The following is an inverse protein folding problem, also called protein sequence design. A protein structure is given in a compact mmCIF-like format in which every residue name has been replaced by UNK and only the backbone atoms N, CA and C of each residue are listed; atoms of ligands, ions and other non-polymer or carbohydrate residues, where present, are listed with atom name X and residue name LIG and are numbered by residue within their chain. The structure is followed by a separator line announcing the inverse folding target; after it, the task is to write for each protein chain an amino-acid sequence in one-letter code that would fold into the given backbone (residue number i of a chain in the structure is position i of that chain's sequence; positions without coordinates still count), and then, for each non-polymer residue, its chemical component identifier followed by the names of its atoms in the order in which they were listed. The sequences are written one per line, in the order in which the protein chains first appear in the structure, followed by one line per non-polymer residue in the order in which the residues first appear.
data_IF_950588435707
#
_entry.id   IF_950588435707
#
_cell.length_a   1.000
_cell.length_b   1.000
_cell.length_c   1.000
_cell.angle_alpha   90.00
_cell.angle_beta   90.00
_cell.angle_gamma   90.00
#
_symmetry.space_group_name_H-M   'P 1'
#
loop_
_entity.id
_entity.type
_entity.pdbx_description
1 polymer ?
#
# COMPACT_ATOMS: atom_id res chain seq x y z
N UNK A 1 1.95 30.79 11.12
CA UNK A 1 2.27 30.00 11.72
C UNK A 1 1.70 28.69 10.48
N UNK A 2 2.95 28.18 10.22
CA UNK A 2 2.52 27.08 9.25
C UNK A 2 2.54 25.85 10.36
N UNK A 3 1.26 24.80 10.25
CA UNK A 3 1.02 23.58 10.53
C UNK A 3 2.64 22.58 10.53
N UNK A 4 2.66 21.92 11.63
CA UNK A 4 3.68 21.09 11.78
C UNK A 4 2.82 19.51 11.27
N UNK A 5 3.24 19.11 10.20
CA UNK A 5 2.49 17.43 10.66
C UNK A 5 3.80 16.68 10.61
N UNK A 6 3.67 15.77 11.00
CA UNK A 6 4.46 13.97 11.29
C UNK A 6 3.49 12.82 10.49
N UNK A 7 4.18 12.77 9.34
CA UNK A 7 4.13 11.67 8.72
C UNK A 7 4.82 10.03 8.97
N UNK A 8 4.05 9.49 9.28
CA UNK A 8 4.39 7.53 9.48
C UNK A 8 4.22 7.22 8.59
N UNK A 9 5.36 6.44 8.27
CA UNK A 9 5.51 5.34 7.31
C UNK A 9 6.76 4.09 7.62
N UNK A 10 6.66 2.78 6.69
CA UNK A 10 7.25 1.95 6.84
C UNK A 10 8.69 2.26 6.09
N UNK A 11 9.68 1.35 6.08
CA UNK A 11 10.85 1.55 5.04
C UNK A 11 10.87 1.32 3.67
N UNK A 12 10.06 0.62 3.57
CA UNK A 12 9.39 0.41 2.00
C UNK A 12 8.70 1.83 1.05
N UNK A 13 8.17 2.14 1.93
CA UNK A 13 7.36 3.21 1.62
C UNK A 13 8.18 4.68 1.57
N UNK A 14 8.74 5.09 2.39
CA UNK A 14 9.87 6.32 3.22
C UNK A 14 9.99 6.73 1.81
N UNK A 15 11.23 6.12 0.32
CA UNK A 15 11.24 7.17 -0.57
C UNK A 15 10.10 7.46 -1.42
N UNK A 16 9.83 7.02 -1.10
CA UNK A 16 7.78 7.04 -2.40
C UNK A 16 6.89 8.42 -1.37
N UNK A 17 6.91 8.36 -0.07
CA UNK A 17 6.01 9.82 0.35
C UNK A 17 6.62 10.81 0.33
N UNK A 18 7.96 10.57 0.60
CA UNK A 18 9.12 11.78 0.49
C UNK A 18 9.23 12.47 -0.94
N UNK A 19 8.46 11.97 -1.82
CA UNK A 19 8.83 12.01 -3.19
C UNK A 19 7.31 12.81 -3.46
N UNK A 20 6.33 12.33 -2.75
CA UNK A 20 4.88 12.81 -3.40
C UNK A 20 4.47 13.95 -2.40
N UNK A 21 5.78 14.50 -1.05
CA UNK A 21 5.63 15.47 -0.22
C UNK A 21 6.26 16.47 -1.15
N UNK A 22 7.22 16.37 -1.63
CA UNK A 22 8.19 17.17 -2.66
C UNK A 22 8.13 17.78 -3.53
N UNK A 23 7.30 16.87 -4.33
CA UNK A 23 6.37 17.01 -5.90
C UNK A 23 4.68 18.14 -5.62
N UNK A 24 4.39 17.70 -4.59
CA UNK A 24 3.57 19.07 -3.78
C UNK A 24 3.32 19.92 -2.59
N UNK A 25 4.49 20.85 -2.67
CA UNK A 25 4.90 21.37 -1.59
C UNK A 25 3.78 22.30 -1.65
N UNK A 26 4.01 22.79 -0.36
CA UNK A 26 2.88 23.99 0.14
C UNK A 26 3.32 24.59 1.47
N UNK A 27 2.75 25.61 1.22
CA UNK A 27 2.76 26.92 2.22
C UNK A 27 2.25 26.91 3.20
N UNK A 28 0.94 25.86 3.18
CA UNK A 28 0.01 25.88 4.64
C UNK A 28 0.80 24.62 6.06
N UNK A 29 1.23 24.18 5.94
CA UNK A 29 2.26 23.07 6.28
C UNK A 29 3.39 22.84 6.52
N UNK A 30 4.83 22.65 7.08
CA UNK A 30 5.97 22.24 7.42
C UNK A 30 5.67 20.67 8.09
N UNK A 31 6.61 19.91 7.23
CA UNK A 31 6.29 18.31 7.62
C UNK A 31 7.61 17.85 7.84
N UNK A 32 7.69 16.59 9.00
CA UNK A 32 8.76 15.49 9.00
C UNK A 32 8.09 14.11 8.36
N UNK A 33 9.15 13.25 8.23
CA UNK A 33 8.54 11.98 7.78
C UNK A 33 9.18 11.49 8.47
N UNK A 34 8.57 9.99 9.49
CA UNK A 34 9.45 9.20 10.15
C UNK A 34 9.26 7.49 9.63
N UNK A 35 10.18 6.77 9.87
CA UNK A 35 10.21 5.67 9.46
C UNK A 35 9.57 4.93 11.17
N UNK A 36 8.74 4.09 11.26
CA UNK A 36 8.18 3.27 12.21
C UNK A 36 8.47 1.90 12.74
N UNK A 37 9.85 1.75 12.00
CA UNK A 37 10.79 0.35 12.01
C UNK A 37 10.01 -0.85 11.70
N UNK A 38 8.95 -0.83 11.16
CA UNK A 38 8.56 -1.54 9.97
C UNK A 38 8.81 -1.66 8.19
N UNK A 39 9.26 -2.32 7.93
CA UNK A 39 9.06 -2.88 6.35
C UNK A 39 8.03 -2.59 5.53
N UNK A 40 6.20 -2.91 5.39
CA UNK A 40 5.40 -2.82 5.20
C UNK A 40 4.49 -1.91 6.02
N UNK A 41 4.27 -0.89 5.53
CA UNK A 41 3.65 0.58 6.21
C UNK A 41 1.79 -0.16 6.51
N UNK A 42 1.36 -0.97 5.75
CA UNK A 42 -0.13 -1.87 5.65
C UNK A 42 0.32 -2.70 6.98
N UNK A 43 1.17 -3.53 7.34
CA UNK A 43 1.37 -3.89 8.42
C UNK A 43 1.79 -3.75 9.84
N UNK A 44 1.71 -2.00 9.59
CA UNK A 44 1.97 -1.30 11.05
C UNK A 44 0.81 -1.58 11.56
N UNK A 45 0.96 -1.49 13.36
CA UNK A 45 -0.33 -1.67 14.09
C UNK A 45 -0.09 -0.30 15.03
N UNK A 46 -1.31 0.32 15.40
CA UNK A 46 -1.36 0.98 16.38
C UNK A 46 -0.07 1.02 17.87
N UNK A 47 -0.33 -0.33 18.21
CA UNK A 47 1.07 -0.24 19.31
C UNK A 47 2.48 0.01 18.70
N UNK A 48 2.27 -0.77 17.52
CA UNK A 48 3.93 -0.09 17.06
C UNK A 48 4.03 1.16 16.81
N UNK A 49 3.41 2.03 16.23
CA UNK A 49 2.83 3.67 16.68
C UNK A 49 3.19 4.37 18.05
N UNK A 50 2.34 3.57 19.02
CA UNK A 50 2.17 3.98 20.43
C UNK A 50 4.07 3.81 21.29
N UNK A 51 4.78 3.07 20.58
CA UNK A 51 5.84 3.41 21.09
C UNK A 51 7.01 3.91 20.10
N UNK A 52 6.85 4.50 19.24
CA UNK A 52 7.95 5.46 18.47
C UNK A 52 8.35 6.40 19.18
N UNK A 53 7.24 8.07 19.68
CA UNK A 53 7.75 9.04 20.45
C UNK A 53 8.28 9.05 21.73
N UNK A 54 8.51 9.34 22.23
CA UNK A 54 8.68 10.12 23.82
C UNK A 54 7.84 11.35 23.69
N UNK A 55 7.21 11.43 25.04
CA UNK A 55 6.58 12.80 25.12
C UNK A 55 6.99 14.18 24.82
N UNK A 56 8.37 14.45 24.76
CA UNK A 56 9.02 15.42 24.57
C UNK A 56 9.13 15.44 22.83
N UNK A 57 9.03 14.04 22.09
CA UNK A 57 9.41 14.27 20.93
C UNK A 57 8.46 15.04 19.99
N UNK A 58 7.27 15.13 20.63
CA UNK A 58 6.17 15.95 19.39
C UNK A 58 5.32 17.06 19.82
N UNK A 59 6.93 17.73 20.84
CA UNK A 59 6.38 19.28 20.77
C UNK A 59 6.21 20.46 19.89
N UNK A 60 5.11 21.27 19.87
CA UNK A 60 4.79 21.76 18.41
C UNK A 60 4.37 21.11 17.27
N UNK A 61 4.10 19.72 17.77
CA UNK A 61 3.39 19.10 16.62
C UNK A 61 1.89 19.18 16.34
N UNK A 62 1.30 19.61 15.36
CA UNK A 62 -0.58 20.20 15.36
C UNK A 62 -1.39 18.57 14.82
N UNK A 63 -0.68 17.70 13.81
CA UNK A 63 -0.86 16.81 13.15
C UNK A 63 -0.10 15.34 13.02
N UNK A 64 -0.32 14.31 13.00
CA UNK A 64 0.34 12.85 12.78
C UNK A 64 -0.73 12.11 11.97
N UNK A 65 0.41 11.89 11.08
CA UNK A 65 -0.53 11.09 10.13
C UNK A 65 -0.09 9.52 9.57
N UNK A 66 -0.73 8.79 10.14
CA UNK A 66 -0.45 7.61 10.15
C UNK A 66 -0.77 6.62 9.36
N UNK A 67 -0.12 5.04 8.44
CA UNK A 67 -0.76 4.78 7.02
C UNK A 67 -2.36 4.59 7.33
N UNK A 68 -3.04 4.69 6.05
CA UNK A 68 -4.41 4.16 6.15
C UNK A 68 -4.71 2.92 6.64
N UNK A 69 -4.18 1.77 6.29
CA UNK A 69 -3.89 0.76 5.91
C UNK A 69 -3.56 -0.09 7.92
N UNK A 70 -2.98 0.69 8.45
CA UNK A 70 -2.71 0.39 9.99
C UNK A 70 -3.67 -0.64 10.82
N UNK A 71 -3.37 -1.41 11.50
CA UNK A 71 -4.34 -2.14 12.13
C UNK A 71 -4.41 -1.46 13.63
N UNK A 72 -5.35 -1.30 13.89
CA UNK A 72 -6.00 -1.08 15.67
C UNK A 72 -6.89 0.26 16.01
N UNK A 73 -7.39 0.07 17.36
CA UNK A 73 -7.47 1.47 17.80
C UNK A 73 -7.08 2.77 18.06
N UNK A 74 -7.19 3.59 17.34
CA UNK A 74 -6.68 5.26 16.79
C UNK A 74 -6.56 5.63 18.23
N UNK A 75 -7.58 6.21 18.45
CA UNK A 75 -8.15 6.70 20.13
C UNK A 75 -6.78 6.73 21.12
N UNK A 76 -6.64 5.31 21.62
CA UNK A 76 -5.41 4.85 22.08
C UNK A 76 -4.13 6.08 21.50
N UNK A 77 -3.60 6.52 20.52
CA UNK A 77 -2.62 7.22 20.22
C UNK A 77 -3.09 9.46 20.52
N UNK A 78 -4.34 9.04 20.28
CA UNK A 78 -4.99 10.54 20.54
C UNK A 78 -4.52 10.60 21.92
N UNK A 79 -5.19 10.20 22.62
CA UNK A 79 -4.76 9.96 24.58
C UNK A 79 -3.26 9.88 25.03
N UNK A 80 -2.40 8.82 24.20
CA UNK A 80 -0.78 8.43 24.60
C UNK A 80 -0.19 10.30 24.18
N UNK A 81 -0.85 10.54 22.94
CA UNK A 81 -0.50 12.61 22.39
C UNK A 81 -0.70 12.95 22.74
N UNK A 82 -1.16 13.39 23.70
CA UNK A 82 -1.86 14.73 24.67
C UNK A 82 -2.35 15.05 23.81
N UNK A 83 -3.77 14.59 22.92
CA UNK A 83 -4.60 15.01 22.39
C UNK A 83 -4.18 15.87 21.17
N UNK A 84 -2.89 15.19 20.34
CA UNK A 84 -2.07 15.62 19.22
C UNK A 84 -3.45 15.27 18.03
N UNK A 85 -3.69 15.91 16.87
CA UNK A 85 -4.99 15.60 16.39
C UNK A 85 -3.94 13.98 14.87
N UNK A 86 -4.28 13.12 15.50
CA UNK A 86 -4.05 11.86 14.89
C UNK A 86 -5.01 11.07 14.25
N UNK A 87 -4.48 11.37 13.11
CA UNK A 87 -5.49 10.88 11.61
C UNK A 87 -4.51 9.43 10.94
N UNK A 88 -5.26 8.88 10.39
CA UNK A 88 -5.50 7.62 9.11
C UNK A 88 -5.16 8.90 7.66
N UNK A 89 -4.28 8.35 7.15
CA UNK A 89 -3.77 9.26 5.74
C UNK A 89 -4.63 7.96 4.75
N UNK A 90 -4.61 8.41 3.67
CA UNK A 90 -5.16 7.21 2.42
C UNK A 90 -4.27 5.99 2.64
N UNK A 91 -5.06 5.41 1.87
CA UNK A 91 -4.62 3.51 1.61
C UNK A 91 -3.32 4.06 0.74
N UNK A 92 -3.48 4.78 -0.34
CA UNK A 92 -2.52 4.62 -1.41
C UNK A 92 -1.83 6.00 -1.26
N UNK A 93 -0.58 6.07 -1.56
CA UNK A 93 0.40 7.36 -1.49
C UNK A 93 -0.13 8.50 -2.45
N UNK A 94 -0.38 8.13 -3.48
CA UNK A 94 -1.35 8.67 -4.69
C UNK A 94 -2.21 9.53 -3.97
N UNK A 95 -2.85 9.55 -3.40
CA UNK A 95 -4.21 9.85 -3.22
C UNK A 95 -3.72 10.80 -1.55
N UNK A 96 -2.79 10.49 -1.45
CA UNK A 96 -2.28 11.23 -0.22
C UNK A 96 -2.24 13.13 -0.55
N UNK A 97 -2.03 13.87 -2.08
CA UNK A 97 -2.31 15.49 -2.19
C UNK A 97 -3.72 15.66 -2.29
N UNK A 98 -4.24 14.99 -2.55
CA UNK A 98 -6.20 15.13 -2.19
C UNK A 98 -6.43 15.44 -0.99
N UNK A 99 -5.85 14.47 -0.09
CA UNK A 99 -5.97 14.19 1.78
C UNK A 99 -5.94 15.21 1.88
N UNK A 100 -4.36 16.36 1.72
CA UNK A 100 -4.01 17.10 2.43
C UNK A 100 -4.60 18.45 1.73
N UNK A 101 -5.77 18.29 0.95
CA UNK A 101 -6.72 19.49 0.14
C UNK A 101 -5.91 20.06 -0.74
N UNK A 102 -4.59 19.56 -1.10
CA UNK A 102 -4.05 20.03 -2.59
C UNK A 102 -4.65 19.26 -4.06
N UNK A 103 -4.15 19.88 -4.79
CA UNK A 103 -4.80 19.63 -6.17
C UNK A 103 -4.07 18.27 -6.42
N UNK A 104 -4.78 17.18 -6.65
CA UNK A 104 -4.01 15.83 -6.86
C UNK A 104 -3.72 16.10 -8.76
N UNK A 105 -2.78 15.40 -9.31
CA UNK A 105 -2.85 15.44 -10.89
C UNK A 105 -3.41 14.46 -11.39
N UNK A 106 -4.38 14.82 -12.32
CA UNK A 106 -5.34 14.01 -12.90
C UNK A 106 -4.28 12.93 -13.79
N UNK A 107 -4.25 12.12 -13.40
CA UNK A 107 -3.74 10.96 -14.20
C UNK A 107 -4.52 10.96 -15.26
N UNK A 108 -3.37 10.96 -16.45
CA UNK A 108 -4.44 10.91 -18.18
C UNK A 108 -4.31 9.08 -18.01
N UNK A 109 -5.33 8.09 -18.30
CA UNK A 109 -5.24 6.88 -18.45
C UNK A 109 -6.22 6.68 -19.93
N UNK A 110 -6.07 7.69 -20.69
CA UNK A 110 -6.15 7.33 -21.76
C UNK A 110 -5.24 6.31 -23.06
N UNK A 111 -4.15 6.58 -22.22
CA UNK A 111 -2.97 6.02 -22.86
C UNK A 111 -2.49 4.81 -21.75
N UNK A 112 -2.85 3.73 -21.77
CA UNK A 112 -2.69 2.43 -20.85
C UNK A 112 -2.31 1.65 -22.28
N UNK A 113 -0.43 0.92 -21.75
CA UNK A 113 -0.26 -0.55 -22.49
C UNK A 113 -0.81 -1.43 -21.56
N UNK A 114 -1.45 -1.69 -20.38
CA UNK A 114 -1.44 -2.35 -19.20
C UNK A 114 -1.80 -3.70 -19.69
N UNK A 115 -0.54 -4.43 -19.68
CA UNK A 115 -1.16 -6.23 -19.99
C UNK A 115 -1.47 -7.13 -18.75
N UNK A 116 -2.77 -7.06 -18.46
CA UNK A 116 -3.10 -8.05 -17.48
C UNK A 116 -2.80 -9.85 -17.46
N UNK A 117 -2.07 -9.69 -16.56
CA UNK A 117 -1.51 -11.49 -15.86
C UNK A 117 -2.76 -11.95 -15.17
N UNK A 118 -3.23 -12.95 -15.32
CA UNK A 118 -4.32 -14.00 -14.77
C UNK A 118 -3.67 -15.47 -14.24
N UNK A 119 -3.68 -15.63 -12.54
CA UNK A 119 -2.95 -16.62 -12.64
C UNK A 119 -3.71 -17.95 -11.91
N UNK A 120 -3.62 -18.78 -12.38
CA UNK A 120 -4.02 -20.50 -12.18
C UNK A 120 -3.25 -20.78 -10.75
N UNK A 121 -3.75 -20.47 -9.86
CA UNK A 121 -2.98 -20.21 -8.27
C UNK A 121 -2.88 -21.98 -7.90
N UNK A 122 -3.99 -23.02 -8.44
CA UNK A 122 -4.84 -24.10 -7.91
C UNK A 122 -4.09 -25.16 -8.87
N UNK A 123 -3.61 -24.84 -10.42
CA UNK A 123 -3.10 -25.61 -11.52
C UNK A 123 -2.71 -26.80 -11.17
N UNK A 124 -1.69 -27.62 -9.77
CA UNK A 124 -1.24 -28.63 -9.61
C UNK A 124 -2.47 -29.45 -9.47
N UNK A 125 -3.49 -29.43 -8.75
CA UNK A 125 -4.85 -30.24 -8.30
C UNK A 125 -5.97 -30.12 -9.29
N UNK A 126 -5.42 -29.18 -10.68
CA UNK A 126 -6.46 -29.15 -12.04
C UNK A 126 -6.05 -30.41 -13.05
N UNK A 127 -6.94 -31.16 -13.64
CA UNK A 127 -6.56 -32.01 -14.72
C UNK A 127 -6.41 -30.92 -16.06
N UNK A 128 -5.94 -30.94 -16.94
CA UNK A 128 -5.56 -30.50 -17.79
C UNK A 128 -6.89 -29.41 -18.90
N UNK A 129 -7.75 -30.09 -19.09
CA UNK A 129 -8.76 -29.56 -19.52
C UNK A 129 -9.52 -28.70 -18.51
N UNK A 130 -9.65 -28.81 -17.09
CA UNK A 130 -10.23 -27.51 -16.33
C UNK A 130 -9.04 -26.38 -16.18
N UNK A 131 -7.47 -26.57 -16.29
CA UNK A 131 -6.77 -25.46 -16.32
C UNK A 131 -6.93 -24.57 -17.69
N UNK A 132 -7.10 -25.21 -19.12
CA UNK A 132 -7.57 -24.64 -20.62
C UNK A 132 -8.59 -23.84 -20.38
N UNK A 133 -9.55 -24.51 -19.72
CA UNK A 133 -11.00 -23.96 -19.31
C UNK A 133 -10.94 -22.48 -18.65
N UNK A 134 -10.07 -23.37 -17.91
CA UNK A 134 -9.96 -21.72 -16.65
C UNK A 134 -9.33 -20.56 -17.47
N UNK A 135 -8.41 -21.14 -18.18
CA UNK A 135 -7.36 -20.45 -18.93
C UNK A 135 -8.23 -19.54 -20.24
N UNK A 136 -8.97 -19.98 -20.85
CA UNK A 136 -10.08 -19.33 -21.83
C UNK A 136 -11.12 -18.18 -21.28
N UNK A 137 -11.32 -18.50 -19.82
CA UNK A 137 -12.09 -17.89 -19.40
C UNK A 137 -11.45 -16.32 -18.92
N UNK A 138 -10.50 -16.59 -18.73
CA UNK A 138 -9.17 -15.27 -18.08
C UNK A 138 -9.00 -14.53 -19.39
N UNK A 139 -8.76 -15.34 -20.61
CA UNK A 139 -8.53 -14.69 -21.81
C UNK A 139 -9.63 -13.59 -22.08
N UNK A 140 -10.34 -14.46 -22.15
CA UNK A 140 -12.39 -14.06 -22.31
C UNK A 140 -12.66 -13.01 -21.67
N UNK A 141 -11.65 -12.59 -20.29
CA UNK A 141 -11.99 -11.18 -19.46
C UNK A 141 -10.94 -10.31 -19.37
N UNK A 142 -10.27 -10.42 -20.72
CA UNK A 142 -9.18 -9.26 -21.03
C UNK A 142 -7.66 -9.82 -19.97
N UNK A 143 -7.19 -11.06 -20.21
CA UNK A 143 -6.11 -11.58 -19.80
C UNK A 143 -4.64 -11.49 -21.02
N UNK A 144 -4.29 -11.07 -21.10
CA UNK A 144 -2.74 -11.33 -21.83
C UNK A 144 -1.87 -12.39 -21.82
N UNK A 145 -1.49 -12.54 -20.46
CA UNK A 145 -0.64 -13.71 -20.01
C UNK A 145 -1.64 -14.47 -19.23
N UNK A 146 -1.70 -15.92 -19.38
CA UNK A 146 -1.83 -16.79 -18.38
C UNK A 146 -0.48 -17.49 -17.54
N UNK A 147 -0.77 -17.16 -16.44
CA UNK A 147 0.01 -17.79 -15.24
C UNK A 147 -0.38 -18.87 -14.70
N UNK A 148 0.70 -20.27 -14.80
CA UNK A 148 0.09 -21.23 -14.22
C UNK A 148 1.00 -21.50 -12.73
N UNK A 149 0.42 -21.37 -11.84
CA UNK A 149 0.79 -21.23 -10.27
C UNK A 149 1.10 -22.10 -10.13
N UNK A 150 2.17 -22.72 -8.95
CA UNK A 150 2.36 -24.08 -8.36
C UNK A 150 1.94 -24.22 -6.81
N UNK A 151 1.95 -25.06 -6.50
CA UNK A 151 1.90 -25.25 -4.63
C UNK A 151 3.06 -25.39 -4.24
N UNK A 152 3.60 -24.85 -3.49
CA UNK A 152 5.12 -25.27 -2.56
C UNK A 152 4.68 -27.19 -1.87
N UNK A 153 5.62 -27.67 -1.76
CA UNK A 153 5.53 -28.92 -2.01
C UNK A 153 4.85 -30.11 -2.47
N UNK A 154 4.54 -29.21 -3.34
CA UNK A 154 3.08 -30.21 -3.97
C UNK A 154 4.48 -30.83 -5.55
N UNK A 155 3.97 -31.98 -5.85
CA UNK A 155 4.16 -32.27 -7.23
C UNK A 155 3.32 -31.69 -8.32
N UNK A 156 3.87 -31.43 -9.50
CA UNK A 156 3.00 -31.13 -10.62
C UNK A 156 3.14 -32.03 -11.66
N UNK A 157 3.19 -33.39 -12.05
CA UNK A 157 3.01 -34.66 -12.93
C UNK A 157 2.65 -34.08 -14.09
N UNK A 158 2.14 -33.32 -14.58
CA UNK A 158 1.63 -32.73 -15.91
C UNK A 158 1.74 -31.34 -16.56
N UNK A 159 2.35 -30.85 -15.29
CA UNK A 159 2.85 -29.25 -16.16
C UNK A 159 3.67 -29.13 -17.29
N UNK A 160 4.54 -29.98 -17.99
CA UNK A 160 5.15 -30.37 -19.05
C UNK A 160 3.85 -30.43 -20.52
N UNK A 161 3.30 -31.21 -19.79
CA UNK A 161 1.78 -31.33 -20.92
C UNK A 161 0.85 -30.02 -20.72
N UNK A 162 0.74 -29.29 -19.59
CA UNK A 162 -0.15 -28.18 -19.39
C UNK A 162 0.82 -27.00 -20.24
N UNK A 163 1.64 -26.89 -20.78
CA UNK A 163 2.49 -25.42 -21.05
C UNK A 163 2.41 -25.73 -22.41
N UNK A 164 2.49 -27.07 -23.15
CA UNK A 164 2.13 -27.53 -24.45
C UNK A 164 1.14 -27.43 -25.37
N UNK A 165 -0.15 -27.19 -24.47
CA UNK A 165 -1.46 -26.93 -24.57
C UNK A 165 -1.90 -25.96 -24.60
#
# INVERSE_FOLDING_TARGET
MKKKIIFLTGKLAYPALLKVLEENPSDKFDYDVVEIGVSVAALATIDIIANKFKPNDLKDVDKIVIPGRCKGDIEKLKTLYNNIDVQRGPDELKDLPQFLGLEGKDIELSNYETQIIAEITDAPQLTIPKIIKRAEYYKRNGANYIDIGCIPGTKFPHLEETIKN
#
